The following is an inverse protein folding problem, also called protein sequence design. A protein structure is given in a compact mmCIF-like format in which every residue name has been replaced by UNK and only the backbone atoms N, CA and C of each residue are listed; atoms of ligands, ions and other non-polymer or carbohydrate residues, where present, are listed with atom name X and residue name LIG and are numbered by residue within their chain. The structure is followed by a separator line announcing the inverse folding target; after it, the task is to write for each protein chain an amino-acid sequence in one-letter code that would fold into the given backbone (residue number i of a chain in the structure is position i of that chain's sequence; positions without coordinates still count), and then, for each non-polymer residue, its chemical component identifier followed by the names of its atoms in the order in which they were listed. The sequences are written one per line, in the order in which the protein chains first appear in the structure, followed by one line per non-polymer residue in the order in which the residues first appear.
data_IF_877646141284
#
_entry.id   IF_877646141284
#
_cell.length_a   1.000
_cell.length_b   1.000
_cell.length_c   1.000
_cell.angle_alpha   90.00
_cell.angle_beta   90.00
_cell.angle_gamma   90.00
#
_symmetry.space_group_name_H-M   'P 1'
#
loop_
_entity.id
_entity.type
_entity.pdbx_description
1 polymer ?
#
# COMPACT_ATOMS: atom_id res chain seq x y z
N UNK A 1 -26.66 26.25 -2.46
CA UNK A 1 -26.49 25.36 -2.10
C UNK A 1 -25.54 24.83 -2.82
N UNK A 2 -26.08 24.30 -4.20
CA UNK A 2 -25.41 23.11 -4.94
C UNK A 2 -24.04 24.12 -5.39
N UNK A 3 -23.99 25.38 -5.86
CA UNK A 3 -23.10 26.11 -6.10
C UNK A 3 -21.53 26.23 -5.06
N UNK A 4 -21.77 26.27 -3.51
CA UNK A 4 -21.16 26.08 -3.03
C UNK A 4 -20.70 24.61 -2.55
N UNK A 5 -21.23 23.96 -2.97
CA UNK A 5 -20.97 22.12 -3.07
C UNK A 5 -19.95 21.96 -4.20
N UNK A 6 -20.26 22.31 -5.04
CA UNK A 6 -19.62 22.25 -6.32
C UNK A 6 -18.17 22.73 -6.45
N UNK A 7 -17.78 24.29 -5.47
CA UNK A 7 -16.76 24.49 -5.22
C UNK A 7 -15.90 23.75 -4.60
N UNK A 8 -16.32 23.09 -3.30
CA UNK A 8 -15.87 22.47 -2.10
C UNK A 8 -15.73 21.01 -2.24
N UNK A 9 -16.24 20.61 -4.11
CA UNK A 9 -15.62 19.01 -4.18
C UNK A 9 -13.77 19.02 -4.81
N UNK A 10 -13.62 19.95 -5.79
CA UNK A 10 -12.46 19.66 -6.28
C UNK A 10 -11.32 19.59 -4.67
N UNK A 11 -11.34 20.50 -4.22
CA UNK A 11 -10.69 20.59 -2.61
C UNK A 11 -10.79 19.43 -1.52
N UNK A 12 -11.94 18.70 -1.38
CA UNK A 12 -12.52 17.43 -1.39
C UNK A 12 -11.61 16.79 -1.92
N UNK A 13 -11.60 16.25 -3.14
CA UNK A 13 -10.63 15.22 -3.87
C UNK A 13 -9.26 15.77 -3.30
N UNK A 14 -9.06 16.45 -3.36
CA UNK A 14 -7.01 16.71 -3.46
C UNK A 14 -7.03 16.60 -2.03
N UNK A 15 -7.96 16.75 -0.79
CA UNK A 15 -7.53 16.36 0.19
C UNK A 15 -7.61 15.09 0.24
N UNK A 16 -8.55 13.74 0.20
CA UNK A 16 -8.65 12.62 -0.35
C UNK A 16 -7.26 11.74 -0.75
N UNK A 17 -7.02 12.59 -1.98
CA UNK A 17 -5.77 12.56 -2.86
C UNK A 17 -4.73 12.13 -1.57
N UNK A 18 -4.04 13.24 -0.98
CA UNK A 18 -3.28 14.22 -0.16
C UNK A 18 -3.00 12.79 1.03
N UNK A 19 -4.12 13.03 1.65
CA UNK A 19 -4.52 11.37 2.65
C UNK A 19 -4.18 9.96 1.71
N UNK A 20 -4.23 10.07 0.89
CA UNK A 20 -4.16 8.25 0.37
C UNK A 20 -2.97 8.29 0.04
N UNK A 21 -1.94 9.60 -0.66
CA UNK A 21 -0.33 9.52 -0.97
C UNK A 21 0.15 9.34 0.52
N UNK A 22 -0.41 10.24 1.52
CA UNK A 22 0.44 9.88 2.75
C UNK A 22 0.66 8.61 3.68
N UNK A 23 -0.39 8.27 3.46
CA UNK A 23 -1.54 6.86 4.35
C UNK A 23 -0.34 5.91 3.56
N UNK A 24 -0.26 5.74 1.77
CA UNK A 24 0.50 5.07 0.87
C UNK A 24 2.11 4.76 1.21
N UNK A 25 2.59 6.22 1.63
CA UNK A 25 3.89 6.80 1.90
C UNK A 25 4.37 5.46 3.30
N UNK A 26 3.80 6.20 4.69
CA UNK A 26 3.75 5.58 5.77
C UNK A 26 3.98 4.21 5.73
N UNK A 27 2.84 3.26 5.27
CA UNK A 27 2.84 2.11 4.48
C UNK A 27 3.26 1.27 4.39
N UNK A 28 4.45 2.44 3.63
CA UNK A 28 5.63 1.74 2.12
C UNK A 28 6.84 1.47 3.71
N UNK A 29 7.10 2.70 4.51
CA UNK A 29 8.11 2.75 4.94
C UNK A 29 8.04 1.67 6.09
N UNK A 30 6.92 1.56 6.69
CA UNK A 30 6.65 0.77 7.96
C UNK A 30 6.92 -1.00 7.37
N UNK A 31 6.58 -0.89 6.03
CA UNK A 31 7.04 -2.47 5.52
C UNK A 31 8.27 -2.50 5.27
N UNK A 32 8.66 -1.80 4.46
CA UNK A 32 10.24 -1.75 4.40
C UNK A 32 11.06 -1.52 5.71
N UNK A 33 11.23 -1.10 6.66
CA UNK A 33 11.27 -1.34 8.20
C UNK A 33 10.90 -3.12 8.70
N UNK A 34 9.74 -3.44 8.92
CA UNK A 34 9.37 -4.88 8.79
C UNK A 34 10.21 -6.02 8.14
N UNK A 35 10.22 -5.52 6.94
CA UNK A 35 11.36 -6.43 6.09
C UNK A 35 12.48 -6.48 6.67
N UNK A 36 12.70 -5.55 6.68
CA UNK A 36 14.55 -5.54 6.84
C UNK A 36 14.68 -5.87 8.27
N UNK A 37 13.74 -5.51 9.19
CA UNK A 37 13.46 -6.62 10.83
C UNK A 37 13.57 -8.01 10.36
N UNK A 38 12.70 -8.67 9.99
CA UNK A 38 12.42 -9.73 9.81
C UNK A 38 13.08 -10.85 8.73
N UNK A 39 13.89 -10.05 7.61
CA UNK A 39 14.21 -10.87 6.26
C UNK A 39 15.65 -10.36 6.51
N UNK A 40 16.16 -9.44 6.58
CA UNK A 40 17.10 -8.39 6.42
C UNK A 40 17.16 -7.41 5.07
N UNK A 41 15.76 -7.41 4.52
CA UNK A 41 15.66 -7.33 3.17
C UNK A 41 14.77 -5.73 3.15
N UNK A 42 15.37 -4.91 3.22
CA UNK A 42 14.56 -3.44 3.41
C UNK A 42 14.59 -2.96 1.99
N UNK A 43 14.84 -3.48 1.00
CA UNK A 43 14.75 -2.82 -0.04
C UNK A 43 12.73 -2.95 -0.66
N UNK A 44 12.94 -1.53 -1.87
CA UNK A 44 11.71 -1.23 -2.65
C UNK A 44 11.38 -2.78 -3.20
N UNK A 45 12.22 -3.71 -3.77
CA UNK A 45 12.41 -4.70 -4.30
C UNK A 45 11.40 -5.98 -3.18
N UNK A 46 11.85 -5.97 -2.11
CA UNK A 46 11.32 -6.48 -1.34
C UNK A 46 10.06 -6.03 -0.82
N UNK A 47 9.70 -5.51 -0.77
CA UNK A 47 8.36 -4.48 -0.36
C UNK A 47 7.06 -5.11 -1.71
N UNK A 48 7.48 -4.62 -2.82
CA UNK A 48 6.83 -4.96 -4.06
C UNK A 48 6.75 -6.69 -4.37
N UNK A 49 7.82 -7.17 -3.59
CA UNK A 49 6.88 -8.85 -3.70
C UNK A 49 6.17 -9.47 -2.67
N UNK A 50 6.46 -8.57 -1.19
CA UNK A 50 5.17 -8.78 0.01
C UNK A 50 4.01 -8.44 -0.25
N UNK A 51 4.04 -6.85 -0.58
CA UNK A 51 2.74 -6.28 -1.08
C UNK A 51 2.00 -7.05 -2.31
N UNK A 52 2.66 -7.35 -3.63
CA UNK A 52 1.67 -8.69 -4.10
C UNK A 52 1.37 -10.17 -3.70
N UNK A 53 2.52 -10.70 -3.18
CA UNK A 53 2.14 -11.88 -2.42
C UNK A 53 0.79 -11.79 -1.32
N UNK A 54 0.65 -10.44 -0.61
CA UNK A 54 -0.36 -10.25 0.27
C UNK A 54 -1.61 -9.81 -0.58
N UNK A 55 -1.76 -8.84 -1.49
CA UNK A 55 -2.88 -8.95 -2.44
C UNK A 55 -2.87 -10.23 -3.17
N UNK A 56 -2.19 -11.37 -3.61
CA UNK A 56 -2.60 -12.35 -4.32
C UNK A 56 -3.11 -13.79 -3.68
N UNK A 57 -2.56 -13.49 -1.87
CA UNK A 57 -3.06 -14.24 -1.27
C UNK A 57 -4.46 -14.32 -0.90
N UNK A 58 -5.15 -12.91 -0.24
CA UNK A 58 -6.05 -12.16 -0.08
C UNK A 58 -7.89 -12.59 -1.57
N UNK A 59 -6.74 -12.67 -2.61
CA UNK A 59 -7.58 -12.67 -3.48
C UNK A 59 -8.03 -14.38 -3.68
N UNK A 60 -6.75 -15.16 -3.83
CA UNK A 60 -6.65 -16.93 -4.13
C UNK A 60 -6.79 -17.79 -3.00
N UNK A 61 -6.13 -16.96 -1.66
CA UNK A 61 -6.04 -18.31 -0.94
C UNK A 61 -4.54 -17.88 -0.76
N UNK A 62 -4.04 -18.55 0.38
CA UNK A 62 -2.71 -18.74 0.63
C UNK A 62 -1.82 -19.63 -0.51
N UNK A 63 -0.46 -19.08 -0.52
CA UNK A 63 0.60 -19.32 -1.29
C UNK A 63 0.00 -19.73 -2.75
N UNK A 64 -1.03 -18.75 -3.26
CA UNK A 64 -1.24 -18.65 -5.06
C UNK A 64 -0.33 -19.24 -5.68
N UNK A 65 -0.34 -20.21 -6.36
CA UNK A 65 0.79 -20.85 -7.43
C UNK A 65 1.93 -20.93 -6.85
N UNK A 66 2.03 -21.66 -5.70
CA UNK A 66 3.68 -21.88 -4.98
C UNK A 66 4.52 -20.64 -4.74
N UNK A 67 3.49 -19.54 -4.81
CA UNK A 67 4.33 -18.27 -4.18
C UNK A 67 4.70 -18.49 -3.05
N UNK A 68 5.75 -17.75 -1.96
CA UNK A 68 6.06 -17.58 -0.79
C UNK A 68 6.68 -16.67 -0.53
N UNK A 69 6.43 -15.82 0.62
CA UNK A 69 6.93 -14.18 1.21
C UNK A 69 8.55 -14.49 1.27
N UNK A 70 8.91 -15.75 1.28
CA UNK A 70 10.33 -15.73 2.09
C UNK A 70 11.17 -16.14 1.17
N UNK A 71 10.90 -16.30 -0.78
CA UNK A 71 12.58 -16.30 -2.15
C UNK A 71 13.22 -15.49 -2.06
#
# INVERSE_FOLDING_TARGET
MLALAARALPALFAAVIIAAVAWETVHLLEWCAELCGRYADGSLAGYLRMHAYTYMSYVFGEEPFGWTAER
#
